data_IF_608692408097
#
_entry.id   IF_608692408097
#
_cell.length_a   1.000
_cell.length_b   1.000
_cell.length_c   1.000
_cell.angle_alpha   90.00
_cell.angle_beta   90.00
_cell.angle_gamma   90.00
#
_symmetry.space_group_name_H-M   'P 1'
#
loop_
_entity.id
_entity.type
_entity.pdbx_description
1 polymer ?
#
# COMPACT_ATOMS: atom_id res chain seq x y z
N UNK A 1 -7.80 25.55 15.85
CA UNK A 1 -8.41 25.28 17.34
C UNK A 1 -7.94 23.88 18.22
N UNK A 2 -7.98 24.43 19.37
CA UNK A 2 -7.62 23.15 20.37
C UNK A 2 -8.16 22.03 20.28
N UNK A 3 -9.35 22.05 19.58
CA UNK A 3 -10.34 21.33 19.82
C UNK A 3 -10.52 20.23 19.13
N UNK A 4 -9.55 20.28 17.43
CA UNK A 4 -9.48 19.58 16.22
C UNK A 4 -8.17 18.78 16.30
N UNK A 5 -6.88 19.43 17.14
CA UNK A 5 -5.21 19.34 17.25
C UNK A 5 -5.34 17.68 17.36
N UNK A 6 -5.92 17.07 17.64
CA UNK A 6 -5.98 15.04 17.69
C UNK A 6 -6.32 14.79 16.39
N UNK A 7 -7.69 15.56 16.07
CA UNK A 7 -7.93 14.67 14.81
C UNK A 7 -7.12 15.38 13.98
N UNK A 8 -6.80 16.45 13.43
CA UNK A 8 -5.74 16.93 12.64
C UNK A 8 -4.43 16.31 12.52
N UNK A 9 -3.84 15.95 14.02
CA UNK A 9 -2.39 15.37 13.97
C UNK A 9 -2.73 13.71 13.04
N UNK A 10 -3.97 12.95 13.89
CA UNK A 10 -4.38 11.82 13.06
C UNK A 10 -4.57 11.73 11.48
N UNK A 11 -4.93 12.69 10.88
CA UNK A 11 -5.15 12.42 9.42
C UNK A 11 -3.75 13.49 8.76
N UNK A 12 -3.26 13.95 9.56
CA UNK A 12 -1.36 14.13 8.74
C UNK A 12 -1.08 12.89 8.99
N UNK A 13 -1.00 12.05 9.95
CA UNK A 13 0.06 11.17 10.20
C UNK A 13 -0.13 10.19 9.10
N UNK A 14 -1.89 9.59 9.03
CA UNK A 14 -2.54 8.63 7.84
C UNK A 14 -1.96 9.10 6.65
N UNK A 15 -1.81 10.24 6.16
CA UNK A 15 -1.31 10.63 4.77
C UNK A 15 0.05 10.74 4.45
N UNK A 16 1.39 11.09 5.60
CA UNK A 16 1.92 10.91 5.62
C UNK A 16 2.46 9.38 5.52
N UNK A 17 1.88 8.60 6.21
CA UNK A 17 1.80 7.13 6.58
C UNK A 17 1.75 6.43 4.88
N UNK A 18 0.69 6.92 4.45
CA UNK A 18 0.33 6.36 2.54
C UNK A 18 2.00 6.89 2.14
N UNK A 19 2.21 7.74 1.91
CA UNK A 19 3.37 7.91 1.40
C UNK A 19 4.60 7.21 1.71
N UNK A 20 5.08 6.78 3.09
CA UNK A 20 5.65 5.91 3.55
C UNK A 20 5.41 4.58 2.86
N UNK A 21 4.69 3.97 2.97
CA UNK A 21 4.05 2.24 2.69
C UNK A 21 4.26 2.96 1.26
N UNK A 22 3.77 3.64 0.54
CA UNK A 22 4.11 3.63 -1.50
C UNK A 22 5.70 3.85 -1.43
N UNK A 23 6.57 4.39 -0.48
CA UNK A 23 8.41 4.32 -0.82
C UNK A 23 8.71 2.87 -0.37
N UNK A 24 7.85 2.45 0.44
CA UNK A 24 8.54 0.70 0.93
C UNK A 24 7.77 0.22 -0.18
N UNK A 25 6.94 -0.08 -0.58
CA UNK A 25 6.03 -0.85 -1.40
C UNK A 25 6.73 -1.08 -2.76
N UNK A 26 6.98 0.33 -3.30
CA UNK A 26 7.89 0.63 -4.55
C UNK A 26 9.58 -0.19 -4.67
N UNK A 27 10.26 0.08 -3.37
CA UNK A 27 11.29 -0.30 -3.14
C UNK A 27 11.08 -1.74 -3.11
N UNK A 28 10.30 -2.17 -2.27
CA UNK A 28 10.49 -3.84 -2.28
C UNK A 28 10.34 -4.09 -3.36
N UNK A 29 9.46 -4.06 -4.57
CA UNK A 29 8.89 -4.59 -6.11
C UNK A 29 10.24 -4.26 -6.68
N UNK A 30 10.89 -2.85 -6.75
CA UNK A 30 12.15 -2.73 -7.17
C UNK A 30 13.57 -3.99 -6.35
N UNK A 31 13.35 -4.30 -5.17
CA UNK A 31 14.21 -4.99 -4.72
C UNK A 31 13.98 -6.68 -5.22
N UNK A 32 13.10 -7.08 -5.58
CA UNK A 32 12.53 -8.00 -5.96
C UNK A 32 13.03 -8.50 -7.66
N UNK A 33 12.77 -7.45 -8.51
CA UNK A 33 12.89 -6.98 -9.80
C UNK A 33 14.67 -7.69 -10.19
N UNK A 34 15.28 -6.35 -9.09
CA UNK A 34 16.53 -6.37 -8.95
C UNK A 34 17.19 -7.72 -8.83
N UNK A 35 17.15 -8.81 -7.77
CA UNK A 35 17.87 -9.95 -7.40
C UNK A 35 17.22 -10.85 -8.73
N UNK A 36 16.25 -10.86 -9.72
CA UNK A 36 15.95 -11.52 -11.02
C UNK A 36 15.47 -12.81 -9.96
N UNK A 37 15.37 -13.44 -9.20
CA UNK A 37 15.18 -14.58 -8.55
C UNK A 37 13.31 -15.18 -9.11
N UNK A 38 13.56 -15.14 -10.26
CA UNK A 38 12.11 -16.07 -10.60
C UNK A 38 12.44 -17.51 -11.01
N UNK A 39 12.30 -18.11 -9.68
CA UNK A 39 12.61 -19.57 -9.44
C UNK A 39 11.24 -19.70 -9.45
N UNK A 40 10.95 -21.15 -9.64
CA UNK A 40 9.87 -21.89 -9.67
C UNK A 40 9.31 -21.89 -8.25
N UNK A 41 10.09 -21.78 -7.28
CA UNK A 41 9.77 -21.75 -5.91
C UNK A 41 9.33 -20.89 -5.38
N UNK A 42 9.60 -19.64 -6.14
CA UNK A 42 9.18 -18.43 -5.53
C UNK A 42 8.21 -17.89 -6.26
N UNK A 43 7.36 -18.49 -7.07
CA UNK A 43 6.43 -17.89 -7.82
C UNK A 43 5.04 -17.65 -7.27
N UNK A 44 4.74 -18.37 -6.08
CA UNK A 44 3.51 -18.33 -5.43
C UNK A 44 3.77 -16.69 -4.64
N UNK A 45 4.81 -16.66 -3.81
CA UNK A 45 4.77 -15.31 -3.49
C UNK A 45 5.09 -14.43 -3.82
N UNK A 46 5.60 -14.41 -5.60
CA UNK A 46 5.54 -13.41 -6.51
C UNK A 46 4.70 -12.87 -6.68
N UNK A 47 3.26 -13.60 -7.59
CA UNK A 47 2.00 -13.70 -7.84
C UNK A 47 1.42 -13.21 -6.35
N UNK A 48 0.71 -13.71 -4.85
CA UNK A 48 0.21 -12.88 -4.16
C UNK A 48 1.13 -11.48 -3.67
N UNK A 49 2.31 -11.41 -3.99
CA UNK A 49 2.52 -9.91 -3.99
C UNK A 49 2.49 -8.92 -4.84
N UNK A 50 2.17 -8.99 -6.27
CA UNK A 50 1.68 -8.43 -7.41
C UNK A 50 0.36 -8.26 -6.84
N UNK A 51 -0.63 -9.52 -6.01
CA UNK A 51 -1.97 -9.32 -5.91
C UNK A 51 -1.80 -8.12 -4.73
N UNK A 52 -1.28 -8.30 -3.80
CA UNK A 52 -0.92 -6.95 -2.78
C UNK A 52 -0.96 -6.01 -3.34
N UNK A 53 -0.21 -5.62 -4.27
CA UNK A 53 0.21 -4.63 -4.32
C UNK A 53 -0.71 -3.78 -5.09
N UNK A 54 -1.40 -4.64 -6.23
CA UNK A 54 -2.85 -4.20 -7.37
C UNK A 54 -3.73 -3.36 -6.46
N UNK A 55 -4.30 -4.48 -5.28
CA UNK A 55 -4.91 -3.73 -4.45
C UNK A 55 -4.68 -2.82 -3.27
N UNK A 56 -3.54 -2.82 -3.24
CA UNK A 56 -3.26 -1.24 -2.18
C UNK A 56 -2.87 0.23 -3.22
N UNK A 57 -3.16 -0.20 -4.53
CA UNK A 57 -3.44 0.80 -5.36
C UNK A 57 -4.73 1.31 -5.25
N UNK A 58 -5.69 0.65 -5.05
CA UNK A 58 -7.16 1.11 -5.10
C UNK A 58 -7.46 1.31 -3.67
N UNK A 59 -6.97 1.02 -2.70
CA UNK A 59 -7.19 1.57 -1.33
C UNK A 59 -6.61 2.80 -1.01
N UNK A 60 -5.24 3.09 -2.23
CA UNK A 60 -4.90 4.80 -2.27
C UNK A 60 -5.42 5.36 -3.09
N UNK A 61 -6.04 5.31 -3.80
CA UNK A 61 -7.27 5.48 -5.14
C UNK A 61 -8.07 5.93 -4.56
N UNK A 62 -9.28 5.08 -3.79
CA UNK A 62 -10.31 5.02 -2.90
C UNK A 62 -10.33 6.58 -1.84
N UNK A 63 -8.76 6.31 -1.27
CA UNK A 63 -8.42 7.47 0.07
C UNK A 63 -8.11 8.84 -0.62
N UNK A 64 -7.37 9.26 -1.89
CA UNK A 64 -7.12 10.12 -2.23
C UNK A 64 -8.51 10.49 -2.73
N UNK A 65 -9.52 10.12 -3.20
CA UNK A 65 -11.40 10.90 -3.41
C UNK A 65 -11.79 11.09 -2.08
N UNK A 66 -11.44 10.28 -1.42
CA UNK A 66 -12.07 11.42 0.33
C UNK A 66 -11.85 12.00 0.68
N UNK A 67 -10.40 12.63 0.20
CA UNK A 67 -9.80 13.84 0.72
C UNK A 67 -10.65 15.15 0.22
N UNK A 68 -11.78 14.68 -0.77
CA UNK A 68 -12.87 15.85 -0.87
C UNK A 68 -12.07 17.46 -1.76
N UNK A 69 -11.09 17.41 -2.37
CA UNK A 69 -10.59 18.21 -2.50
C UNK A 69 -10.85 18.31 -4.33
N UNK A 70 -9.68 19.20 -5.17
CA UNK A 70 -10.58 19.44 -6.34
C UNK A 70 -9.36 18.22 -6.96
N UNK A 71 -8.30 17.81 -6.64
CA UNK A 71 -7.52 16.95 -7.03
C UNK A 71 -8.31 15.44 -6.95
N UNK A 72 -9.41 15.55 -5.57
CA UNK A 72 -10.21 14.28 -5.64
C UNK A 72 -11.59 14.07 -6.57
N UNK A 73 -11.92 15.43 -7.45
CA UNK A 73 -13.02 15.49 -8.28
C UNK A 73 -12.09 14.97 -9.59
N UNK A 74 -11.04 15.13 -10.05
CA UNK A 74 -10.00 15.31 -11.45
C UNK A 74 -9.89 13.52 -11.17
N UNK A 75 -9.14 13.42 -10.00
CA UNK A 75 -9.28 11.42 -9.62
C UNK A 75 -10.09 10.97 -10.24
N UNK A 76 -11.28 10.95 -9.83
CA UNK A 76 -12.62 10.75 -10.08
C UNK A 76 -13.20 10.80 -11.34
N UNK A 77 -12.80 11.50 -12.28
CA UNK A 77 -13.23 12.05 -13.61
C UNK A 77 -12.22 11.31 -14.66
N UNK A 78 -10.91 10.66 -14.25
CA UNK A 78 -9.96 9.95 -14.52
C UNK A 78 -10.31 9.09 -14.83
N UNK A 79 -10.40 8.22 -13.67
CA UNK A 79 -10.81 6.71 -13.41
C UNK A 79 -12.27 6.30 -14.18
N UNK A 80 -13.00 7.52 -14.05
CA UNK A 80 -14.34 6.96 -14.66
C UNK A 80 -14.26 7.04 -16.33
N UNK A 81 -13.62 7.86 -17.03
CA UNK A 81 -13.21 7.58 -18.22
C UNK A 81 -12.05 6.73 -18.54
N UNK A 82 -11.19 6.40 -18.09
CA UNK A 82 -10.46 4.79 -17.74
C UNK A 82 -11.12 3.66 -17.69
N UNK A 83 -12.50 3.34 -16.54
CA UNK A 83 -13.58 2.46 -17.18
C UNK A 83 -14.11 2.52 -18.15
N UNK A 84 -14.37 3.44 -18.98
CA UNK A 84 -15.47 3.84 -19.86
C UNK A 84 -14.81 3.82 -21.32
N UNK A 85 -13.60 3.82 -21.21
CA UNK A 85 -12.42 3.60 -22.07
C UNK A 85 -12.61 1.78 -22.15
N UNK A 86 -11.87 1.25 -20.94
CA UNK A 86 -12.10 0.00 -20.74
C UNK A 86 -13.14 -0.92 -21.63
N UNK A 87 -14.50 -0.21 -20.91
CA UNK A 87 -15.59 -0.81 -21.96
C UNK A 87 -16.18 -0.31 -23.08
N UNK A 88 -15.22 0.04 -23.97
CA UNK A 88 -15.27 0.38 -25.72
C UNK A 88 -16.40 1.44 -25.28
N UNK A 89 -16.36 2.79 -24.54
CA UNK A 89 -17.02 3.72 -24.63
C UNK A 89 -18.62 3.02 -24.48
N UNK A 90 -18.87 2.00 -23.71
CA UNK A 90 -20.42 1.44 -23.68
C UNK A 90 -20.88 1.45 -22.60
N UNK A 91 -22.20 1.93 -22.18
CA UNK A 91 -22.70 1.91 -21.08
C UNK A 91 -22.26 3.03 -19.88
N UNK A 92 -22.66 2.77 -18.54
CA UNK A 92 -21.93 3.77 -17.78
C UNK A 92 -20.93 2.88 -16.30
N UNK A 93 -20.41 1.66 -16.74
CA UNK A 93 -20.01 0.83 -15.79
C UNK A 93 -19.36 1.20 -14.60
N UNK A 94 -18.99 2.81 -14.45
CA UNK A 94 -18.38 3.21 -13.30
C UNK A 94 -19.39 3.95 -12.07
N UNK A 95 -20.62 3.51 -12.68
CA UNK A 95 -22.00 4.21 -11.89
C UNK A 95 -22.40 3.13 -10.77
N UNK A 96 -21.59 1.64 -10.96
CA UNK A 96 -21.82 0.77 -9.87
C UNK A 96 -20.83 1.36 -8.45
N UNK A 97 -19.44 1.81 -9.03
CA UNK A 97 -18.62 2.48 -8.12
C UNK A 97 -19.05 3.57 -7.81
N UNK A 98 -19.08 4.73 -8.62
CA UNK A 98 -19.23 5.97 -8.22
C UNK A 98 -20.36 6.76 -9.03
N UNK A 99 -21.23 6.86 -8.66
CA UNK A 99 -22.91 7.12 -9.34
C UNK A 99 -22.56 8.36 -10.15
N UNK A 100 -21.52 9.62 -10.42
CA UNK A 100 -21.33 10.42 -11.11
C UNK A 100 -19.81 10.89 -11.47
N UNK A 101 -19.61 11.57 -12.20
CA UNK A 101 -17.96 11.51 -12.45
C UNK A 101 -17.31 12.71 -11.80
N UNK A 102 -18.54 13.24 -10.73
CA UNK A 102 -18.40 14.50 -9.82
C UNK A 102 -18.52 13.87 -8.34
N UNK A 103 -17.72 14.32 -7.38
CA UNK A 103 -17.86 14.37 -6.03
C UNK A 103 -19.71 14.26 -5.38
N UNK A 104 -20.14 13.39 -5.27
CA UNK A 104 -21.11 13.85 -4.56
C UNK A 104 -21.91 12.83 -3.10
N UNK A 105 -22.45 13.09 -2.36
CA UNK A 105 -22.58 12.45 -1.49
C UNK A 105 -22.78 10.87 -1.15
N UNK A 106 -23.43 10.31 -2.36
CA UNK A 106 -23.66 9.29 -2.25
C UNK A 106 -22.33 8.15 -2.55
N UNK A 107 -21.59 9.05 -3.77
CA UNK A 107 -20.21 8.72 -4.02
C UNK A 107 -19.13 8.74 -3.14
N UNK A 108 -18.98 9.75 -2.08
CA UNK A 108 -18.58 9.42 -0.82
C UNK A 108 -18.70 8.57 0.04
N UNK A 109 -19.69 8.11 0.31
CA UNK A 109 -20.20 7.00 1.40
C UNK A 109 -19.55 5.62 0.64
N UNK A 110 -20.15 5.25 -0.77
CA UNK A 110 -20.17 4.39 -1.11
C UNK A 110 -18.58 3.91 -0.75
N UNK A 111 -17.14 5.13 -1.67
CA UNK A 111 -16.30 5.04 -1.72
C UNK A 111 -15.68 5.08 -0.28
N UNK A 112 -16.27 5.60 1.06
CA UNK A 112 -15.37 5.30 2.12
C UNK A 112 -15.74 3.91 2.92
N UNK A 113 -16.89 3.62 2.56
CA UNK A 113 -17.06 1.75 2.55
C UNK A 113 -16.13 1.00 1.73
N UNK A 114 -15.68 1.49 0.83
CA UNK A 114 -15.04 0.67 0.05
C UNK A 114 -13.39 0.68 0.22
N UNK A 115 -13.42 1.83 0.82
CA UNK A 115 -11.81 2.17 1.22
C UNK A 115 -11.52 1.33 2.65
N UNK A 116 -12.58 1.48 3.21
CA UNK A 116 -12.49 0.72 4.80
C UNK A 116 -12.15 -0.74 4.27
N UNK A 117 -13.13 -1.04 3.85
CA UNK A 117 -13.07 -3.06 3.25
C UNK A 117 -12.03 -3.10 2.41
N UNK A 118 -11.51 -2.51 1.72
CA UNK A 118 -10.34 -2.79 0.73
C UNK A 118 -9.16 -2.74 1.68
N UNK A 119 -8.86 -1.95 2.42
CA UNK A 119 -8.03 -2.00 3.72
C UNK A 119 -7.79 -3.21 4.36
N UNK A 120 -8.99 -3.78 5.10
CA UNK A 120 -8.84 -5.06 5.39
C UNK A 120 -8.73 -6.67 4.67
N UNK A 121 -9.52 -6.14 3.46
CA UNK A 121 -8.97 -6.90 2.38
C UNK A 121 -7.35 -7.28 2.02
N UNK A 122 -6.78 -6.11 2.33
CA UNK A 122 -5.34 -5.94 2.01
C UNK A 122 -4.61 -6.72 2.59
N UNK A 123 -5.48 -6.43 4.20
CA UNK A 123 -4.71 -7.20 4.96
C UNK A 123 -4.38 -8.39 5.36
N UNK A 124 -5.59 -9.36 4.70
CA UNK A 124 -5.68 -10.58 4.48
C UNK A 124 -5.10 -11.02 3.91
N UNK A 125 -4.95 -10.47 2.21
CA UNK A 125 -3.83 -10.78 1.38
C UNK A 125 -2.27 -10.79 1.51
N UNK A 126 -2.19 -9.37 2.40
CA UNK A 126 -0.76 -9.23 2.88
C UNK A 126 -0.04 -10.55 4.18
N UNK A 127 -1.29 -10.82 4.89
CA UNK A 127 -0.81 -12.45 5.61
C UNK A 127 -0.72 -13.50 4.97
N UNK A 128 -1.80 -13.65 3.68
CA UNK A 128 -0.87 -14.90 2.70
C UNK A 128 0.16 -14.64 2.11
N UNK A 129 0.69 -13.56 1.87
CA UNK A 129 1.68 -13.23 0.90
C UNK A 129 2.87 -13.44 1.60
N UNK A 130 2.89 -13.44 3.18
CA UNK A 130 3.84 -13.35 4.10
C UNK A 130 3.71 -15.05 4.70
N UNK A 131 2.72 -16.04 4.31
CA UNK A 131 2.47 -17.01 4.57
C UNK A 131 3.37 -17.73 3.12
N UNK A 132 3.26 -17.43 2.04
CA UNK A 132 3.83 -17.89 1.03
C UNK A 132 5.37 -17.62 1.10
N UNK A 133 5.88 -16.52 1.51
CA UNK A 133 7.43 -16.38 1.56
C UNK A 133 8.01 -17.73 2.89
N UNK A 134 6.93 -17.84 3.66
CA UNK A 134 7.82 -18.44 4.00
C UNK A 134 7.61 -20.27 3.89
N UNK A 135 7.24 -20.66 3.12
CA UNK A 135 7.25 -21.80 2.10
C UNK A 135 7.92 -21.94 1.72
N UNK A 136 8.20 -20.60 0.58
CA UNK A 136 9.49 -20.48 -0.46
C UNK A 136 10.78 -20.84 0.31
N UNK A 137 10.78 -20.21 1.65
CA UNK A 137 11.79 -20.04 2.58
C UNK A 137 12.95 -21.62 2.31
N UNK A 138 11.93 -22.58 2.41
CA UNK A 138 12.37 -24.08 3.30
C UNK A 138 13.08 -24.66 2.14
N UNK A 139 12.87 -24.46 0.91
CA UNK A 139 13.51 -24.91 -0.26
C UNK A 139 14.72 -24.08 -1.25
N UNK A 140 14.99 -22.76 -0.74
CA UNK A 140 16.16 -22.16 -1.13
C UNK A 140 17.72 -22.69 -1.23
N UNK A 141 18.10 -23.28 -2.40
CA UNK A 141 19.27 -24.20 -2.01
C UNK A 141 20.62 -23.49 -1.68
N UNK A 142 20.57 -21.96 -1.48
CA UNK A 142 21.74 -20.97 -0.97
C UNK A 142 21.50 -21.48 0.56
N UNK A 143 20.22 -21.34 1.79
CA UNK A 143 19.60 -21.59 2.83
C UNK A 143 19.17 -22.53 3.04
N UNK A 144 19.78 -23.99 3.03
CA UNK A 144 19.68 -25.19 2.93
C UNK A 144 18.55 -25.97 4.22
N UNK A 145 18.17 -25.26 5.01
CA UNK A 145 17.32 -25.37 5.99
C UNK A 145 17.20 -25.88 6.55
N UNK A 146 19.14 -26.39 7.23
CA UNK A 146 18.84 -28.01 7.70
C UNK A 146 20.66 -27.44 8.27
N UNK A 147 21.19 -26.41 8.29
CA UNK A 147 22.42 -26.75 9.15
C UNK A 147 22.65 -25.31 10.29
N UNK A 148 21.45 -24.50 10.24
CA UNK A 148 20.66 -23.55 11.45
C UNK A 148 19.45 -22.65 11.08
N UNK A 149 18.79 -22.93 11.69
CA UNK A 149 17.16 -22.81 12.29
C UNK A 149 17.49 -21.03 12.34
N UNK A 150 16.98 -20.07 11.68
CA UNK A 150 17.10 -19.06 11.51
C UNK A 150 16.93 -18.51 13.11
N UNK A 151 17.64 -17.84 13.86
CA UNK A 151 17.68 -17.20 14.71
C UNK A 151 15.87 -15.99 15.03
N UNK A 152 15.20 -16.09 15.10
CA UNK A 152 14.00 -15.45 14.46
C UNK A 152 13.76 -14.09 15.21
N UNK A 153 14.11 -14.31 16.98
CA UNK A 153 14.07 -13.28 17.76
C UNK A 153 15.14 -12.45 17.49
N UNK A 154 16.51 -12.68 17.56
CA UNK A 154 17.78 -12.18 17.61
C UNK A 154 18.08 -11.61 16.65
N UNK A 155 18.11 -12.51 15.69
CA UNK A 155 19.07 -12.19 14.25
C UNK A 155 17.55 -11.47 12.97
N UNK A 156 16.24 -12.07 12.74
CA UNK A 156 15.51 -11.87 11.80
C UNK A 156 14.66 -10.60 12.30
N UNK A 157 13.71 -10.48 13.10
CA UNK A 157 12.97 -9.47 13.98
C UNK A 157 14.17 -8.25 14.84
N UNK A 158 14.95 -8.59 15.31
CA UNK A 158 15.90 -7.02 15.59
C UNK A 158 16.47 -6.34 14.68
N UNK A 159 16.73 -6.93 13.54
CA UNK A 159 17.44 -6.46 12.79
C UNK A 159 16.64 -5.73 11.63
N UNK A 160 15.14 -6.49 11.73
CA UNK A 160 14.58 -5.54 10.33
C UNK A 160 13.49 -4.21 11.41
N UNK A 161 13.31 -4.78 12.68
CA UNK A 161 12.85 -3.76 13.74
C UNK A 161 13.84 -2.19 13.80
N UNK A 162 15.20 -2.89 13.92
CA UNK A 162 16.30 -1.37 14.07
C UNK A 162 16.50 -1.03 12.50
N UNK A 163 16.38 -1.65 11.63
CA UNK A 163 16.84 -1.22 10.44
C UNK A 163 15.37 -0.40 9.77
N UNK A 164 14.30 -0.85 10.17
CA UNK A 164 13.02 0.19 10.48
C UNK A 164 13.34 1.21 11.15
N UNK A 165 13.39 1.72 12.44
CA UNK A 165 13.50 2.58 13.18
C UNK A 165 15.15 3.87 12.80
N UNK A 166 15.98 2.79 12.35
CA UNK A 166 17.11 4.02 11.81
C UNK A 166 16.39 4.39 10.84
N UNK A 167 16.33 3.66 9.08
CA UNK A 167 15.72 4.35 7.97
C UNK A 167 14.09 5.48 9.19
N UNK A 168 13.80 5.43 9.39
CA UNK A 168 12.40 6.75 10.35
C UNK A 168 13.59 7.59 10.90
N UNK A 169 14.55 7.71 11.50
CA UNK A 169 14.98 8.55 11.93
C UNK A 169 15.88 8.78 11.21
N UNK A 170 16.12 8.63 10.25
CA UNK A 170 16.83 9.26 8.94
C UNK A 170 16.07 10.23 8.63
N UNK A 171 14.88 9.90 7.81
CA UNK A 171 13.89 10.77 7.43
C UNK A 171 13.37 11.36 8.44
N UNK A 172 13.09 11.75 9.55
CA UNK A 172 13.10 12.65 10.46
C UNK A 172 13.73 13.68 10.36
N UNK A 173 14.91 12.59 10.48
CA UNK A 173 16.37 13.78 10.77
C UNK A 173 16.65 15.05 9.36
N UNK A 174 16.40 14.37 7.83
CA UNK A 174 16.47 14.84 6.77
C UNK A 174 15.11 16.05 7.18
N UNK A 175 14.02 15.69 7.09
CA UNK A 175 12.69 16.57 7.85
C UNK A 175 13.05 17.63 8.07
N UNK A 176 13.37 17.82 9.41
CA UNK A 176 13.76 18.57 10.12
C UNK A 176 14.75 19.95 9.57
N UNK A 177 15.79 19.25 8.74
CA UNK A 177 16.90 20.27 7.88
C UNK A 177 16.18 20.60 7.39
N UNK A 178 15.26 20.48 6.40
CA UNK A 178 14.97 20.78 5.18
C UNK A 178 13.54 21.28 5.37
N UNK A 179 12.55 21.46 6.37
CA UNK A 179 11.40 21.63 6.70
C UNK A 179 11.10 21.90 7.79
N UNK A 180 11.94 23.29 8.39
CA UNK A 180 11.55 23.65 9.37
C UNK A 180 10.61 24.40 10.08
N UNK A 181 9.55 24.29 11.16
CA UNK A 181 8.41 24.56 11.14
C UNK A 181 8.40 26.20 10.84
N UNK A 182 7.56 27.03 10.34
CA UNK A 182 7.15 28.24 10.39
C UNK A 182 7.67 29.18 11.46
#
# INVERSE_FOLDING_TARGET
>A
DLEDLYIDDFFWLHERGVDLIFIFSWIHLFRKIYLNIVDYEQESAWKSGIFVFLIFQVVVFMGLVLCCTHLSEITLTIAANILHTFFFFKGKFYWWMFTDKQLNSDTIIRLAYGHYCAAFFMLYLAVLHGIDMHHDWKNEYVFDGLDTEMVWWEEALSSELSGTIDILLIVAFFCYIFFPEP
#
